data_IF_897948655838
#
_entry.id   IF_897948655838
#
_cell.length_a   1.000
_cell.length_b   1.000
_cell.length_c   1.000
_cell.angle_alpha   90.00
_cell.angle_beta   90.00
_cell.angle_gamma   90.00
#
_symmetry.space_group_name_H-M   'P 1'
#
loop_
_entity.id
_entity.type
_entity.pdbx_description
1 polymer ?
#
# COMPACT_ATOMS: atom_id res chain seq x y z
N UNK A 1 22.05 -43.33 -4.58
CA UNK A 1 21.32 -42.33 -6.01
C UNK A 1 20.27 -41.81 -5.56
N UNK A 2 19.41 -42.35 -5.10
CA UNK A 2 18.06 -41.73 -5.11
C UNK A 2 17.91 -40.48 -3.81
N UNK A 3 18.90 -41.09 -3.03
CA UNK A 3 18.87 -39.26 -1.56
C UNK A 3 19.48 -38.49 -2.36
N UNK A 4 19.86 -38.16 -3.19
CA UNK A 4 20.64 -37.11 -3.89
C UNK A 4 19.97 -36.72 -4.45
N UNK A 5 18.98 -37.50 -5.41
CA UNK A 5 17.92 -36.77 -5.83
C UNK A 5 16.67 -36.37 -4.90
N UNK A 6 16.36 -36.88 -4.23
CA UNK A 6 15.27 -35.87 -3.02
C UNK A 6 16.45 -35.16 -2.20
N UNK A 7 17.23 -34.66 -1.77
CA UNK A 7 17.90 -33.20 -1.71
C UNK A 7 17.64 -32.31 -2.91
N UNK A 8 17.69 -32.61 -3.74
CA UNK A 8 17.88 -31.91 -5.41
C UNK A 8 16.31 -31.22 -5.18
N UNK A 9 15.43 -32.19 -4.94
CA UNK A 9 13.88 -32.00 -5.24
C UNK A 9 13.90 -30.97 -4.26
N UNK A 10 13.99 -31.44 -3.22
CA UNK A 10 13.46 -30.38 -1.95
C UNK A 10 14.08 -29.55 -1.50
N UNK A 11 15.51 -29.01 -2.35
CA UNK A 11 15.63 -27.69 -2.33
C UNK A 11 15.43 -26.25 -3.12
N UNK A 12 14.51 -27.20 -4.43
CA UNK A 12 13.84 -26.47 -5.24
C UNK A 12 12.59 -26.03 -4.76
N UNK A 13 12.24 -26.86 -4.23
CA UNK A 13 10.57 -26.29 -3.33
C UNK A 13 10.57 -25.37 -2.11
N UNK A 14 11.65 -25.54 -1.95
CA UNK A 14 12.41 -24.45 -0.55
C UNK A 14 12.85 -23.50 -0.97
N UNK A 15 12.84 -23.03 -2.21
CA UNK A 15 13.24 -21.39 -2.91
C UNK A 15 12.11 -20.60 -2.60
N UNK A 16 12.10 -20.38 -1.15
CA UNK A 16 11.36 -19.16 -0.72
C UNK A 16 12.26 -17.55 -0.69
N UNK A 17 11.74 -17.16 -2.58
CA UNK A 17 12.19 -15.74 -1.84
C UNK A 17 11.56 -14.93 -1.32
N UNK A 18 12.02 -14.29 0.19
CA UNK A 18 11.27 -13.96 0.82
C UNK A 18 10.85 -11.82 0.22
N UNK A 19 9.95 -12.07 -0.35
CA UNK A 19 9.11 -11.05 -1.01
C UNK A 19 10.49 -9.91 0.04
N UNK A 20 11.13 -9.02 -0.26
CA UNK A 20 11.85 -7.58 0.01
C UNK A 20 10.52 -7.03 -0.31
N UNK A 21 9.64 -7.19 0.81
CA UNK A 21 8.22 -6.05 1.04
C UNK A 21 9.10 -4.73 0.69
N UNK A 22 9.00 -3.94 -0.62
CA UNK A 22 8.93 -3.06 -0.51
C UNK A 22 8.13 -2.31 0.56
N UNK A 23 7.68 -2.20 2.11
CA UNK A 23 7.43 -1.94 2.88
C UNK A 23 7.74 -0.22 2.81
N UNK A 24 6.30 0.27 2.43
CA UNK A 24 6.15 1.85 2.44
C UNK A 24 6.77 2.61 3.78
N UNK A 25 7.98 2.28 3.97
CA UNK A 25 8.65 2.77 5.27
C UNK A 25 8.34 4.07 4.99
N UNK A 26 7.43 4.48 5.79
CA UNK A 26 7.63 6.19 6.03
C UNK A 26 8.48 6.14 7.27
N UNK A 27 9.63 7.03 6.63
CA UNK A 27 10.78 7.41 7.51
C UNK A 27 10.23 8.23 8.26
N UNK A 28 11.04 8.04 9.40
CA UNK A 28 10.71 9.24 10.53
C UNK A 28 11.03 10.71 9.91
N UNK A 29 10.04 11.84 10.44
CA UNK A 29 10.47 13.14 9.54
C UNK A 29 9.59 13.39 8.22
N UNK A 30 9.10 12.31 8.07
CA UNK A 30 8.63 11.94 6.46
C UNK A 30 6.92 12.89 6.54
N UNK A 31 6.83 14.06 5.81
CA UNK A 31 6.01 14.74 5.13
C UNK A 31 4.98 14.12 4.47
N UNK A 32 3.37 14.29 4.70
CA UNK A 32 2.53 14.11 3.11
C UNK A 32 2.00 15.58 3.77
N UNK A 33 1.77 16.15 2.13
CA UNK A 33 0.85 17.76 1.74
C UNK A 33 -0.47 17.41 1.59
N UNK A 34 -1.39 18.48 1.81
CA UNK A 34 -2.53 18.39 0.91
C UNK A 34 -2.79 18.13 -0.70
N UNK A 35 -1.37 18.66 -1.23
CA UNK A 35 -1.04 19.56 -2.52
C UNK A 35 -1.58 18.29 -3.32
N UNK A 36 -1.80 18.31 -4.54
CA UNK A 36 -2.43 17.67 -5.81
C UNK A 36 -1.27 16.88 -6.64
N UNK A 37 -0.22 17.73 -6.84
CA UNK A 37 0.83 17.37 -7.66
C UNK A 37 1.56 16.08 -7.17
N UNK A 38 1.70 16.14 -5.83
CA UNK A 38 2.46 14.46 -4.94
C UNK A 38 1.71 13.87 -4.70
N UNK A 39 1.36 12.52 -5.23
CA UNK A 39 0.52 11.69 -4.09
C UNK A 39 1.36 11.09 -2.92
N UNK A 40 0.93 11.66 -2.28
CA UNK A 40 1.53 11.91 -0.90
C UNK A 40 0.58 11.23 0.55
N UNK A 41 0.04 10.25 0.07
CA UNK A 41 -0.49 9.23 0.64
C UNK A 41 0.53 8.48 0.80
N UNK A 42 0.49 7.61 1.95
CA UNK A 42 1.21 6.22 2.53
C UNK A 42 0.32 5.14 2.37
N UNK A 43 0.35 4.38 1.42
CA UNK A 43 -0.25 3.14 1.05
C UNK A 43 0.37 1.75 2.12
N UNK A 44 -0.64 1.11 2.17
CA UNK A 44 -0.81 0.02 3.06
C UNK A 44 0.06 -1.27 1.86
N UNK A 45 1.32 -2.23 2.57
CA UNK A 45 1.92 -3.04 1.93
C UNK A 45 0.47 -4.03 0.75
N UNK A 46 -0.83 -3.93 1.21
CA UNK A 46 -1.80 -4.70 0.48
C UNK A 46 -2.17 -4.01 -0.18
N UNK A 47 -2.04 -2.65 -0.66
CA UNK A 47 -2.32 -1.43 -1.87
C UNK A 47 -4.12 -1.29 -1.40
N UNK A 48 -4.66 -1.58 -0.63
CA UNK A 48 -6.14 -1.64 -0.05
C UNK A 48 -6.36 -0.26 0.33
N UNK A 49 -5.27 0.25 1.33
CA UNK A 49 -5.36 1.18 2.14
C UNK A 49 -4.24 2.33 1.82
N UNK A 50 -4.90 3.22 1.90
CA UNK A 50 -3.88 4.46 1.97
C UNK A 50 -4.13 5.07 3.25
N UNK A 51 -2.67 6.10 3.81
CA UNK A 51 -2.99 7.06 4.81
C UNK A 51 -2.41 8.74 4.71
N UNK A 52 -3.52 9.40 4.34
CA UNK A 52 -3.16 10.79 4.68
C UNK A 52 -4.01 12.02 4.29
N UNK A 53 -3.89 13.03 3.58
CA UNK A 53 -5.26 13.61 3.41
C UNK A 53 -5.37 13.93 2.22
N UNK A 54 -7.34 14.09 2.38
CA UNK A 54 -8.15 13.79 1.54
C UNK A 54 -9.22 14.88 1.45
N UNK A 55 -9.35 15.29 0.62
CA UNK A 55 -10.35 16.32 0.02
C UNK A 55 -11.70 15.73 0.38
N UNK A 56 -12.39 16.86 1.10
CA UNK A 56 -13.49 16.74 2.05
C UNK A 56 -14.24 18.29 1.75
N UNK A 57 -15.27 18.31 0.45
CA UNK A 57 -15.61 19.24 0.09
C UNK A 57 -14.80 20.48 -0.09
N UNK A 58 -15.08 21.32 0.45
CA UNK A 58 -14.07 22.61 0.53
C UNK A 58 -12.74 22.71 1.69
N UNK A 59 -12.84 21.95 2.26
CA UNK A 59 -11.52 21.67 3.00
C UNK A 59 -10.56 19.90 2.61
N UNK A 60 -9.46 19.98 3.54
CA UNK A 60 -8.97 18.73 3.68
C UNK A 60 -8.62 18.22 5.19
N UNK A 61 -9.66 16.89 5.06
CA UNK A 61 -9.28 15.99 6.49
C UNK A 61 -8.14 14.98 6.36
N UNK A 62 -7.61 14.58 7.08
CA UNK A 62 -6.71 13.73 7.35
C UNK A 62 -6.95 11.99 7.75
N UNK A 63 -7.24 11.02 7.13
CA UNK A 63 -7.24 10.11 7.98
C UNK A 63 -6.66 8.28 6.89
N UNK A 64 -7.10 7.21 7.72
CA UNK A 64 -7.08 6.07 6.65
C UNK A 64 -8.19 6.03 5.76
N UNK A 65 -8.09 5.45 4.29
CA UNK A 65 -9.27 5.47 3.18
C UNK A 65 -8.83 4.19 2.42
N UNK A 66 -9.51 4.17 1.16
CA UNK A 66 -9.85 2.57 0.80
C UNK A 66 -9.57 3.16 -0.80
N UNK A 67 -8.38 2.54 -1.32
CA UNK A 67 -7.86 3.17 -2.63
C UNK A 67 -8.85 2.39 -3.62
N UNK A 68 -9.14 2.90 -4.84
CA UNK A 68 -10.10 2.77 -6.05
C UNK A 68 -11.49 2.95 -5.63
N UNK A 69 -11.92 3.61 -4.54
CA UNK A 69 -13.06 3.63 -4.35
C UNK A 69 -13.35 4.96 -4.74
N UNK A 70 -14.30 5.18 -5.57
CA UNK A 70 -14.55 6.48 -6.31
C UNK A 70 -15.08 7.33 -4.96
N UNK A 71 -14.26 8.34 -5.18
CA UNK A 71 -14.40 9.87 -4.07
C UNK A 71 -15.46 9.94 -4.44
N UNK A 72 -16.49 9.78 -2.80
CA UNK A 72 -18.06 9.82 -2.73
C UNK A 72 -18.60 10.83 -3.49
N UNK A 73 -19.35 10.88 -4.89
CA UNK A 73 -20.06 11.65 -5.33
C UNK A 73 -20.55 12.43 -4.22
N UNK A 74 -20.55 13.49 -3.92
CA UNK A 74 -21.61 14.81 -2.79
C UNK A 74 -22.57 13.99 -3.90
N UNK A 75 -23.73 13.31 -3.63
CA UNK A 75 -25.09 13.24 -4.09
C UNK A 75 -25.39 14.98 -3.39
N UNK A 76 -25.46 16.06 -4.24
CA UNK A 76 -26.22 17.20 -4.07
C UNK A 76 -27.51 16.94 -4.08
N UNK A 77 -28.14 17.25 -2.85
CA UNK A 77 -29.67 17.21 -2.46
C UNK A 77 -29.91 18.12 -2.90
N UNK A 78 -30.99 18.01 -4.42
CA UNK A 78 -31.98 18.88 -4.79
C UNK A 78 -33.54 17.90 -4.91
#
# INVERSE_FOLDING_TARGET
>A
MATIFLLVLSALIFTAEAQQGQSNIVKPGSLSTPTTTTNSSWLSPSVLYAFGFFKQSNCYAVGIFVEGSPQKTSLDSQ
#
